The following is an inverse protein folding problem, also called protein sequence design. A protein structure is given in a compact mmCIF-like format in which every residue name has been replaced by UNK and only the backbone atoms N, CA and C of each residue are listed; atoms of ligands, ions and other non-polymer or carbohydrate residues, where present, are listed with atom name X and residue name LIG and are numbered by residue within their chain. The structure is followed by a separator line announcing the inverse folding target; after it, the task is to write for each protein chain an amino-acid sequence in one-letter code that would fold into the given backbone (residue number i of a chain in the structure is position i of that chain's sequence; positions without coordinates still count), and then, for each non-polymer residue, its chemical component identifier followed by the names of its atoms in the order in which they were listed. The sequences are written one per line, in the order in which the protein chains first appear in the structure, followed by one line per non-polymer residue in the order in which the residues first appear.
data_IF_769397089548
#
_entry.id   IF_769397089548
#
_cell.length_a   1.000
_cell.length_b   1.000
_cell.length_c   1.000
_cell.angle_alpha   90.00
_cell.angle_beta   90.00
_cell.angle_gamma   90.00
#
_symmetry.space_group_name_H-M   'P 1'
#
loop_
_entity.id
_entity.type
_entity.pdbx_description
1 polymer ?
#
# COMPACT_ATOMS: atom_id res chain seq x y z
N UNK A 1 -0.88 -7.43 7.65
CA UNK A 1 -0.65 -7.06 6.42
C UNK A 1 0.22 -5.62 6.44
N UNK A 2 1.23 -5.30 5.69
CA UNK A 2 2.37 -4.01 5.48
C UNK A 2 2.09 -3.16 4.67
N UNK A 3 0.36 -3.03 3.89
CA UNK A 3 -0.26 -2.17 3.47
C UNK A 3 -1.26 -2.41 3.88
N UNK A 4 -2.09 -1.21 3.89
CA UNK A 4 -3.82 -0.93 4.28
C UNK A 4 -4.07 -0.04 3.73
N UNK A 5 -5.79 -0.39 2.89
CA UNK A 5 -6.24 0.94 2.26
C UNK A 5 -7.21 1.52 3.64
N UNK A 6 -7.70 2.63 3.47
CA UNK A 6 -8.39 3.49 4.25
C UNK A 6 -9.25 4.23 3.40
N UNK A 7 -11.07 4.32 3.66
CA UNK A 7 -11.20 5.31 3.18
C UNK A 7 -11.01 6.63 4.33
N UNK A 8 -11.51 8.11 3.16
CA UNK A 8 -11.09 9.32 3.39
C UNK A 8 -12.37 10.12 4.28
N UNK A 9 -12.31 10.66 5.21
CA UNK A 9 -13.54 11.06 6.19
C UNK A 9 -13.94 12.17 5.06
N UNK A 10 -15.14 12.07 4.55
CA UNK A 10 -16.15 13.39 3.67
C UNK A 10 -15.69 13.01 2.29
N UNK A 11 -14.60 12.02 2.01
CA UNK A 11 -14.94 11.89 0.32
C UNK A 11 -14.79 10.30 0.15
N UNK A 12 -15.66 9.90 -0.95
CA UNK A 12 -15.50 8.75 -1.41
C UNK A 12 -14.54 8.40 -2.54
N UNK A 13 -13.58 8.27 -1.71
CA UNK A 13 -12.49 7.39 -2.34
C UNK A 13 -11.44 6.90 -0.82
N UNK A 14 -10.34 6.42 -1.65
CA UNK A 14 -9.53 5.10 -0.55
C UNK A 14 -8.19 5.64 -0.79
N UNK A 15 -7.64 5.96 0.26
CA UNK A 15 -5.86 5.74 0.30
C UNK A 15 -5.29 4.86 0.65
N UNK A 16 -4.10 4.49 0.29
CA UNK A 16 -3.38 3.30 0.19
C UNK A 16 -1.89 4.10 0.59
N UNK A 17 -1.75 3.31 2.23
CA UNK A 17 -0.33 3.21 2.78
C UNK A 17 0.18 1.99 3.36
N UNK A 18 1.23 2.13 3.23
CA UNK A 18 2.16 1.29 4.37
C UNK A 18 1.87 1.46 5.94
N UNK A 19 1.72 0.09 6.67
CA UNK A 19 1.04 -0.01 7.85
C UNK A 19 2.14 0.08 8.98
N UNK A 20 2.35 1.11 9.81
CA UNK A 20 3.06 1.31 10.71
C UNK A 20 3.74 -0.37 11.52
N UNK A 21 5.04 -0.56 11.58
CA UNK A 21 5.16 -2.24 12.33
C UNK A 21 5.27 -1.49 13.43
N UNK A 22 4.76 -2.54 14.47
CA UNK A 22 4.95 -2.15 16.08
C UNK A 22 6.37 -2.46 16.81
N UNK A 23 7.13 -2.77 15.78
CA UNK A 23 8.89 -3.10 15.93
C UNK A 23 9.57 -1.75 15.58
N UNK A 24 8.81 -1.12 14.60
CA UNK A 24 9.84 0.20 14.67
C UNK A 24 9.56 1.47 15.50
N UNK A 25 9.24 0.84 16.73
CA UNK A 25 9.43 1.75 18.00
C UNK A 25 10.04 1.31 18.70
N UNK A 26 10.84 0.33 18.70
CA UNK A 26 11.50 -0.14 20.17
C UNK A 26 13.00 0.05 19.65
N UNK A 27 13.20 0.63 18.68
CA UNK A 27 14.81 1.21 18.38
C UNK A 27 14.45 3.03 18.23
N UNK A 28 15.42 3.33 18.96
CA UNK A 28 14.50 4.70 18.36
C UNK A 28 15.29 5.34 17.19
N UNK A 29 15.06 4.59 16.28
CA UNK A 29 15.65 4.78 14.58
C UNK A 29 13.96 5.22 14.24
N UNK A 30 13.68 6.98 13.86
CA UNK A 30 12.98 7.15 13.68
C UNK A 30 12.96 6.57 11.83
N UNK A 31 12.28 5.77 11.86
CA UNK A 31 11.66 5.19 10.45
C UNK A 31 10.98 6.31 9.69
N UNK A 32 11.22 6.99 9.24
CA UNK A 32 10.72 8.30 8.38
C UNK A 32 9.82 7.80 7.51
N UNK A 33 8.57 8.32 7.61
CA UNK A 33 7.54 8.55 6.58
C UNK A 33 6.67 7.14 6.51
N UNK A 34 5.62 6.84 6.71
CA UNK A 34 4.17 6.02 6.47
C UNK A 34 4.56 6.82 4.70
N UNK A 35 4.92 5.54 4.20
CA UNK A 35 4.74 5.72 2.36
C UNK A 35 3.50 5.83 1.96
N UNK A 36 2.87 6.74 1.26
CA UNK A 36 1.28 6.99 0.70
C UNK A 36 1.58 6.56 -0.62
N UNK A 37 0.92 5.26 -0.71
CA UNK A 37 1.15 5.00 -2.32
C UNK A 37 -0.24 5.38 -3.36
N UNK A 38 -0.83 5.94 -2.68
CA UNK A 38 -2.34 6.79 -3.05
C UNK A 38 -3.17 7.39 -1.64
N UNK A 39 -3.23 8.66 -2.31
CA UNK A 39 -3.95 9.49 -1.51
C UNK A 39 -5.39 9.78 -1.90
N UNK A 40 -5.68 9.32 -3.00
CA UNK A 40 -7.11 9.05 -3.52
C UNK A 40 -7.76 8.15 -4.53
N UNK A 41 -8.44 7.39 -4.08
CA UNK A 41 -8.45 6.26 -5.44
C UNK A 41 -9.95 5.19 -5.26
N UNK A 42 -10.49 5.20 -6.29
CA UNK A 42 -11.73 4.12 -5.81
C UNK A 42 -11.55 2.94 -5.52
N UNK A 43 -12.32 2.02 -4.90
CA UNK A 43 -12.15 0.97 -4.03
C UNK A 43 -11.85 -0.19 -4.47
N UNK A 44 -11.98 -0.26 -6.09
CA UNK A 44 -11.31 -1.09 -6.69
C UNK A 44 -9.77 -1.30 -7.18
N UNK A 45 -9.59 0.21 -7.22
CA UNK A 45 -8.10 0.22 -7.72
C UNK A 45 -7.44 0.46 -6.22
N UNK A 46 -7.73 0.52 -5.52
CA UNK A 46 -7.08 0.48 -4.17
C UNK A 46 -6.79 -0.87 -3.54
N UNK A 47 -7.79 -1.55 -4.02
CA UNK A 47 -8.06 -3.40 -4.01
C UNK A 47 -6.65 -4.06 -4.36
N UNK A 48 -6.71 -3.53 -6.46
CA UNK A 48 -5.91 -3.71 -7.05
C UNK A 48 -4.42 -3.79 -6.50
N UNK A 49 -4.09 -2.17 -6.23
CA UNK A 49 -3.00 -1.65 -5.68
C UNK A 49 -2.24 -2.79 -4.35
N UNK A 50 -3.06 -2.84 -3.52
CA UNK A 50 -2.85 -3.60 -2.73
C UNK A 50 -2.27 -5.04 -3.00
N UNK A 51 -3.15 -5.55 -3.87
CA UNK A 51 -2.50 -7.19 -4.41
C UNK A 51 -1.57 -6.92 -5.02
N UNK A 52 -0.95 -6.06 -5.74
CA UNK A 52 -0.20 -5.97 -6.53
C UNK A 52 1.37 -5.44 -5.73
N UNK A 53 1.21 -4.76 -4.77
CA UNK A 53 2.30 -4.53 -3.96
C UNK A 53 2.22 -5.61 -2.52
N UNK A 54 1.09 -6.60 -2.48
CA UNK A 54 1.77 -7.72 -2.07
C UNK A 54 2.53 -8.75 -2.74
N UNK A 55 2.11 -8.87 -3.58
CA UNK A 55 2.58 -9.54 -5.52
C UNK A 55 4.16 -9.34 -5.23
N UNK A 56 4.87 -7.79 -4.91
CA UNK A 56 5.71 -7.89 -4.69
C UNK A 56 6.38 -7.66 -4.15
N UNK A 57 5.74 -7.47 -2.66
CA UNK A 57 6.63 -8.21 -1.68
C UNK A 57 6.99 -9.52 -1.63
N UNK A 58 5.94 -10.41 -1.90
CA UNK A 58 6.56 -11.73 -1.64
C UNK A 58 6.80 -12.90 -2.87
N UNK A 59 6.61 -12.55 -3.73
CA UNK A 59 7.09 -12.82 -5.19
C UNK A 59 8.19 -11.44 -5.36
N UNK A 60 9.51 -12.48 -5.28
CA UNK A 60 10.62 -11.64 -5.46
C UNK A 60 10.60 -11.41 -7.24
N UNK A 61 10.37 -12.72 -7.66
CA UNK A 61 10.44 -13.17 -9.22
C UNK A 61 9.05 -12.29 -10.18
N UNK A 62 8.31 -11.15 -9.86
CA UNK A 62 7.25 -11.21 -10.28
C UNK A 62 7.52 -10.13 -11.12
N UNK A 63 7.12 -10.38 -12.43
CA UNK A 63 7.48 -9.61 -13.89
C UNK A 63 6.10 -9.25 -14.40
N UNK A 64 6.08 -7.80 -13.96
CA UNK A 64 4.93 -7.50 -14.86
C UNK A 64 4.78 -7.67 -16.35
N UNK A 65 3.71 -7.99 -16.49
CA UNK A 65 3.39 -8.27 -18.12
C UNK A 65 2.34 -7.73 -18.49
N UNK A 66 2.81 -6.49 -19.49
CA UNK A 66 1.35 -5.87 -19.37
C UNK A 66 0.62 -6.56 -20.90
N UNK A 67 -0.61 -6.25 -20.46
CA UNK A 67 -1.44 -6.59 -21.26
C UNK A 67 -1.27 -6.17 -22.83
N UNK A 68 -1.04 -7.06 -23.60
CA UNK A 68 -1.10 -6.66 -25.02
C UNK A 68 -2.33 -6.39 -25.61
N UNK A 69 -2.82 -5.37 -26.08
CA UNK A 69 -4.20 -4.72 -26.46
C UNK A 69 -4.87 -5.81 -27.59
#
# INVERSE_FOLDING_TARGET
MPYISRKIRGKNCYSVTKKKSKNSKKNNKSEKNKTVFSKCTTKENARKQLNLLRALQYNKNFVYRSPTK
#
